data_IF_488444078539
#
_entry.id   IF_488444078539
#
_cell.length_a   1.000
_cell.length_b   1.000
_cell.length_c   1.000
_cell.angle_alpha   90.00
_cell.angle_beta   90.00
_cell.angle_gamma   90.00
#
_symmetry.space_group_name_H-M   'P 1'
#
loop_
_entity.id
_entity.type
_entity.pdbx_description
1 polymer ?
#
# COMPACT_ATOMS: atom_id res chain seq x y z
N UNK A 1 37.89 9.07 -45.53
CA UNK A 1 38.80 8.20 -44.39
C UNK A 1 37.79 7.79 -42.91
N UNK A 2 38.89 8.75 -42.22
CA UNK A 2 38.62 9.08 -40.76
C UNK A 2 37.43 9.68 -40.48
N UNK A 3 37.02 10.90 -41.24
CA UNK A 3 35.56 11.61 -41.46
C UNK A 3 34.84 11.03 -41.61
N UNK A 4 34.71 9.61 -42.69
CA UNK A 4 33.71 8.84 -42.73
C UNK A 4 33.25 8.13 -41.84
N UNK A 5 34.16 7.39 -41.04
CA UNK A 5 34.06 6.82 -39.91
C UNK A 5 33.33 7.55 -38.79
N UNK A 6 33.79 9.19 -38.68
CA UNK A 6 33.42 9.60 -37.58
C UNK A 6 31.80 9.65 -38.07
N UNK A 7 31.39 9.90 -39.18
CA UNK A 7 30.03 10.47 -39.57
C UNK A 7 28.93 9.19 -39.52
N UNK A 8 29.97 7.71 -40.35
CA UNK A 8 29.05 6.56 -40.10
C UNK A 8 28.83 5.90 -38.45
N UNK A 9 29.79 6.34 -38.06
CA UNK A 9 29.92 5.83 -36.18
C UNK A 9 30.43 4.28 -36.47
N UNK A 10 30.70 3.44 -37.34
CA UNK A 10 31.25 2.23 -37.72
C UNK A 10 32.91 2.42 -38.53
N UNK A 11 33.48 1.30 -37.82
CA UNK A 11 34.93 0.79 -38.45
C UNK A 11 34.51 -0.29 -38.70
N UNK A 12 35.58 -0.88 -39.72
CA UNK A 12 35.40 -2.44 -39.99
C UNK A 12 36.17 -2.82 -39.05
N UNK A 13 36.47 -4.40 -38.52
CA UNK A 13 37.23 -4.83 -37.20
C UNK A 13 38.86 -4.84 -37.80
N UNK A 14 38.99 -5.31 -39.15
CA UNK A 14 40.35 -5.69 -39.52
C UNK A 14 40.88 -4.46 -39.90
N UNK A 15 40.23 -3.39 -40.43
CA UNK A 15 41.29 -1.88 -40.30
C UNK A 15 41.05 -1.39 -38.57
N UNK A 16 40.44 -1.80 -38.37
CA UNK A 16 40.89 -1.42 -36.58
C UNK A 16 41.76 -1.83 -35.67
N UNK A 17 42.35 -3.66 -36.27
CA UNK A 17 43.37 -3.90 -35.59
C UNK A 17 44.51 -3.44 -35.83
N UNK A 18 44.90 -2.97 -37.62
CA UNK A 18 45.81 -2.54 -38.19
C UNK A 18 45.97 -0.91 -37.71
N UNK A 19 45.72 -0.32 -37.04
CA UNK A 19 45.43 1.05 -36.49
C UNK A 19 46.40 1.30 -34.88
N UNK A 20 47.67 1.58 -34.94
CA UNK A 20 48.17 1.74 -33.64
C UNK A 20 47.64 2.25 -32.87
N UNK A 21 47.87 1.47 -31.18
CA UNK A 21 46.92 1.91 -30.27
C UNK A 21 47.11 3.57 -29.63
N UNK A 22 47.58 4.04 -30.39
CA UNK A 22 47.03 5.50 -30.34
C UNK A 22 46.59 6.24 -31.22
N UNK A 23 46.14 5.55 -32.09
CA UNK A 23 45.33 5.85 -33.39
C UNK A 23 44.09 5.42 -33.05
N UNK A 24 43.97 4.46 -32.53
CA UNK A 24 42.91 3.45 -32.30
C UNK A 24 42.23 4.81 -30.65
N UNK A 25 42.84 4.91 -30.15
CA UNK A 25 42.44 5.96 -28.93
C UNK A 25 42.05 7.32 -29.60
N UNK A 26 42.87 7.49 -30.76
CA UNK A 26 42.20 9.14 -31.12
C UNK A 26 41.03 8.70 -31.60
N UNK A 27 40.66 7.72 -32.50
CA UNK A 27 39.50 7.63 -33.25
C UNK A 27 38.16 7.50 -32.40
N UNK A 28 38.16 7.00 -31.09
CA UNK A 28 37.53 6.33 -30.43
C UNK A 28 37.38 7.21 -29.55
N UNK A 29 38.32 8.53 -28.99
CA UNK A 29 38.05 9.78 -28.25
C UNK A 29 37.23 10.84 -29.79
N UNK A 30 37.55 10.91 -31.18
CA UNK A 30 36.77 11.24 -32.08
C UNK A 30 35.42 10.96 -32.38
N UNK A 31 34.70 9.97 -32.05
CA UNK A 31 33.57 9.28 -32.19
C UNK A 31 33.00 9.09 -31.33
N UNK A 32 33.41 9.38 -29.60
CA UNK A 32 32.57 10.12 -28.23
C UNK A 32 32.28 11.28 -28.32
N UNK A 33 33.04 11.95 -29.25
CA UNK A 33 32.76 13.79 -28.78
C UNK A 33 31.67 13.47 -29.92
N UNK A 34 32.11 12.58 -31.27
CA UNK A 34 30.60 13.66 -31.98
C UNK A 34 29.08 12.02 -31.17
N UNK A 35 29.20 11.16 -30.69
CA UNK A 35 28.01 10.69 -30.09
C UNK A 35 27.72 11.60 -28.52
N UNK A 36 28.46 12.33 -28.24
CA UNK A 36 28.05 13.39 -27.17
C UNK A 36 27.43 14.56 -28.28
N UNK A 37 28.09 15.12 -28.90
CA UNK A 37 27.17 16.26 -29.79
C UNK A 37 25.85 16.04 -30.62
N UNK A 38 25.74 14.29 -31.13
CA UNK A 38 24.41 13.99 -31.52
C UNK A 38 23.75 13.59 -30.86
N UNK A 39 24.00 13.44 -29.43
CA UNK A 39 23.03 13.39 -28.35
C UNK A 39 22.89 14.76 -27.96
N UNK A 40 23.18 15.67 -27.41
CA UNK A 40 22.90 16.92 -27.16
C UNK A 40 22.08 17.59 -28.29
N UNK A 41 22.72 17.32 -29.55
CA UNK A 41 21.76 17.67 -30.50
C UNK A 41 19.99 17.32 -30.41
N UNK A 42 19.95 16.35 -30.13
CA UNK A 42 18.65 15.30 -30.11
C UNK A 42 17.97 15.82 -28.81
N UNK A 43 18.62 15.94 -27.81
CA UNK A 43 17.95 16.36 -26.68
C UNK A 43 17.61 18.21 -26.91
N UNK A 44 18.17 18.63 -27.07
CA UNK A 44 17.59 20.13 -27.78
C UNK A 44 16.72 20.24 -28.75
N UNK A 45 17.06 19.31 -29.65
CA UNK A 45 15.68 19.17 -30.59
C UNK A 45 14.44 18.85 -29.65
N UNK A 46 14.65 17.74 -29.30
CA UNK A 46 13.36 17.43 -28.78
C UNK A 46 12.73 18.11 -27.38
N UNK A 47 13.86 19.06 -26.84
CA UNK A 47 13.20 19.90 -25.55
C UNK A 47 12.16 20.69 -26.37
N UNK A 48 13.29 21.29 -27.63
CA UNK A 48 12.45 22.37 -28.44
C UNK A 48 11.21 22.24 -29.11
N UNK A 49 10.98 20.97 -29.19
CA UNK A 49 9.62 20.28 -29.90
C UNK A 49 8.62 20.07 -28.79
N UNK A 50 8.95 19.73 -27.28
CA UNK A 50 7.94 19.60 -26.22
C UNK A 50 7.43 21.25 -25.76
N UNK A 51 8.34 21.61 -25.80
CA UNK A 51 8.01 23.29 -26.06
C UNK A 51 7.20 23.94 -27.25
N UNK A 52 7.36 23.88 -28.27
CA UNK A 52 6.90 24.11 -29.32
C UNK A 52 5.49 23.45 -29.44
N UNK A 53 5.13 22.15 -29.44
CA UNK A 53 3.99 21.60 -29.47
C UNK A 53 2.68 22.25 -27.96
N UNK A 54 2.12 23.01 -28.39
CA UNK A 54 0.49 23.58 -28.07
C UNK A 54 0.23 22.16 -27.10
N UNK A 55 -0.04 22.44 -25.89
CA UNK A 55 -0.60 21.25 -24.98
C UNK A 55 -2.02 21.74 -26.14
N UNK A 56 -2.76 20.61 -26.54
CA UNK A 56 -3.92 20.80 -27.04
C UNK A 56 -4.88 20.96 -25.86
N UNK A 57 -5.89 21.71 -26.02
CA UNK A 57 -7.34 21.59 -24.64
C UNK A 57 -7.36 20.52 -24.65
N UNK A 58 -8.13 19.63 -23.48
CA UNK A 58 -8.52 18.45 -23.40
C UNK A 58 -10.08 18.64 -23.71
N UNK A 59 -10.28 18.17 -24.70
CA UNK A 59 -11.89 17.79 -25.10
C UNK A 59 -12.85 17.92 -24.08
N UNK A 60 -14.28 18.78 -24.08
CA UNK A 60 -15.01 18.48 -23.03
C UNK A 60 -15.31 17.32 -22.77
N UNK A 61 -14.67 16.60 -21.48
CA UNK A 61 -15.67 15.64 -20.82
C UNK A 61 -14.31 14.44 -20.68
N UNK A 62 -13.19 14.85 -20.93
CA UNK A 62 -12.30 13.98 -20.84
C UNK A 62 -10.98 14.28 -19.62
N UNK A 63 -11.15 13.08 -18.88
CA UNK A 63 -10.02 13.57 -17.68
C UNK A 63 -8.86 13.66 -18.00
N UNK A 64 -8.18 14.65 -17.61
CA UNK A 64 -6.62 14.94 -18.15
C UNK A 64 -5.89 15.53 -16.34
N UNK A 65 -4.86 14.23 -16.37
CA UNK A 65 -3.94 14.75 -15.03
C UNK A 65 -3.26 15.91 -15.70
N UNK A 66 -3.26 17.40 -14.79
CA UNK A 66 -1.59 18.17 -15.37
C UNK A 66 -1.87 18.42 -13.87
N UNK A 67 0.13 18.75 -13.83
CA UNK A 67 0.47 18.89 -12.03
C UNK A 67 0.36 20.18 -12.25
N UNK A 68 -0.24 20.83 -10.67
CA UNK A 68 -0.84 21.75 -10.83
C UNK A 68 0.72 22.77 -10.16
N UNK A 69 1.00 24.02 -10.29
CA UNK A 69 2.02 24.61 -10.00
C UNK A 69 1.91 25.51 -8.81
N UNK A 70 2.68 25.33 -8.05
CA UNK A 70 2.82 26.31 -6.53
C UNK A 70 3.31 28.18 -7.70
N UNK A 71 3.24 29.02 -6.21
CA UNK A 71 3.70 30.39 -6.78
C UNK A 71 5.19 30.67 -7.09
N UNK A 72 5.69 29.53 -6.77
CA UNK A 72 7.37 29.64 -7.13
C UNK A 72 7.39 28.77 -8.16
N UNK A 73 6.27 28.18 -9.32
CA UNK A 73 6.48 27.63 -10.56
C UNK A 73 6.67 26.43 -10.42
N UNK A 74 6.85 25.39 -8.69
CA UNK A 74 7.34 24.38 -9.07
C UNK A 74 6.14 23.55 -8.93
N UNK A 75 6.24 22.11 -9.25
CA UNK A 75 4.95 21.40 -9.00
C UNK A 75 4.33 22.00 -7.73
N UNK A 76 3.05 21.90 -7.29
CA UNK A 76 2.28 22.21 -5.75
C UNK A 76 2.07 20.38 -5.58
N UNK A 77 2.54 20.33 -4.30
CA UNK A 77 2.40 19.03 -3.45
C UNK A 77 1.40 19.58 -2.38
N UNK A 78 0.38 19.14 -2.11
CA UNK A 78 -0.63 18.79 -0.73
C UNK A 78 -0.12 17.99 0.11
N UNK A 79 0.54 18.01 1.56
CA UNK A 79 0.75 16.76 2.07
C UNK A 79 -0.78 16.85 3.38
N UNK A 80 -1.50 16.12 3.19
CA UNK A 80 -2.73 15.73 4.07
C UNK A 80 -1.86 15.40 5.83
N UNK A 81 -2.25 16.74 6.64
CA UNK A 81 -1.81 16.83 8.23
C UNK A 81 -0.99 18.12 8.37
N UNK A 82 -0.45 18.93 7.14
CA UNK A 82 0.29 19.62 7.51
C UNK A 82 0.05 21.22 7.45
N UNK A 83 -1.79 21.29 6.63
CA UNK A 83 -2.65 22.58 6.87
C UNK A 83 -3.37 22.19 7.99
N UNK A 84 -3.16 23.77 8.71
CA UNK A 84 -3.68 24.10 10.47
C UNK A 84 -4.94 23.12 10.60
N UNK A 85 -5.98 22.99 9.58
CA UNK A 85 -7.24 22.74 9.75
C UNK A 85 -7.01 20.95 9.63
N UNK A 86 -6.10 20.62 8.99
CA UNK A 86 -6.02 19.36 8.63
C UNK A 86 -5.93 18.31 9.86
N UNK A 87 -6.30 17.24 9.81
CA UNK A 87 -6.19 16.19 11.05
C UNK A 87 -5.07 15.39 10.74
N UNK A 88 -3.86 15.15 11.90
CA UNK A 88 -2.65 14.70 11.68
C UNK A 88 -2.93 13.65 11.51
N UNK A 89 -1.63 12.67 10.40
CA UNK A 89 -1.83 11.31 10.16
C UNK A 89 -1.97 10.51 11.80
N UNK A 90 -1.86 10.79 12.73
CA UNK A 90 -1.58 10.22 14.04
C UNK A 90 -3.05 9.89 14.28
N UNK A 91 -3.87 11.19 14.37
CA UNK A 91 -4.95 11.35 14.84
C UNK A 91 -5.81 10.60 13.49
N UNK A 92 -6.20 10.43 12.24
CA UNK A 92 -6.55 9.67 11.21
C UNK A 92 -6.86 8.18 11.51
N UNK A 93 -5.66 7.75 12.03
CA UNK A 93 -4.98 6.16 12.17
C UNK A 93 -5.77 6.45 13.34
N UNK A 94 -5.97 6.89 14.25
CA UNK A 94 -6.37 6.55 15.64
C UNK A 94 -7.66 6.48 15.94
N UNK A 95 -8.46 7.47 14.71
CA UNK A 95 -9.80 7.67 14.75
C UNK A 95 -10.10 6.19 13.57
N UNK A 96 -9.58 5.38 13.10
CA UNK A 96 -9.94 4.97 11.93
C UNK A 96 -9.38 3.31 13.07
N UNK A 97 -8.73 3.05 13.65
CA UNK A 97 -8.83 1.95 14.53
C UNK A 97 -9.74 1.69 15.76
N UNK A 98 -10.13 3.30 16.18
CA UNK A 98 -11.07 3.34 17.01
C UNK A 98 -12.86 2.89 16.46
N UNK A 99 -12.88 3.60 15.37
CA UNK A 99 -13.76 3.25 14.41
C UNK A 99 -13.97 1.48 14.24
N UNK A 100 -12.89 0.86 13.83
CA UNK A 100 -12.62 -0.50 13.52
C UNK A 100 -12.79 -1.40 14.34
N UNK A 101 -12.25 -0.56 15.52
CA UNK A 101 -12.28 -1.57 17.08
C UNK A 101 -14.09 -1.42 17.37
N UNK A 102 -14.94 -0.35 17.22
CA UNK A 102 -16.18 -0.37 17.23
C UNK A 102 -16.73 -1.05 16.65
N UNK A 103 -16.89 -1.32 15.20
CA UNK A 103 -17.38 -2.27 14.36
C UNK A 103 -17.07 -3.19 14.18
N UNK A 104 -15.83 -4.03 15.22
CA UNK A 104 -15.76 -5.35 15.07
C UNK A 104 -17.01 -5.16 16.41
N UNK A 105 -16.58 -4.74 17.51
CA UNK A 105 -16.82 -5.23 19.02
C UNK A 105 -18.86 -5.24 18.39
N UNK A 106 -19.16 -4.65 17.63
CA UNK A 106 -20.24 -4.61 17.06
C UNK A 106 -20.74 -5.94 16.50
N UNK A 107 -20.02 -6.08 15.74
CA UNK A 107 -20.20 -7.48 15.00
C UNK A 107 -20.17 -8.96 15.92
N UNK A 108 -18.82 -8.89 16.72
CA UNK A 108 -18.92 -9.78 18.11
C UNK A 108 -20.36 -10.02 19.05
N UNK A 109 -20.62 -8.93 19.00
CA UNK A 109 -22.37 -8.50 20.51
C UNK A 109 -23.44 -9.18 18.89
N UNK A 110 -23.33 -8.42 17.62
CA UNK A 110 -24.60 -9.18 17.22
C UNK A 110 -25.01 -10.32 17.26
N UNK A 111 -23.27 -10.72 16.93
CA UNK A 111 -23.31 -12.71 16.62
C UNK A 111 -23.94 -13.32 18.54
N UNK A 112 -23.04 -12.74 19.46
CA UNK A 112 -23.58 -13.19 20.54
C UNK A 112 -25.31 -12.95 20.77
N UNK A 113 -26.06 -11.91 20.45
CA UNK A 113 -27.17 -11.60 20.84
C UNK A 113 -27.94 -12.01 19.91
N UNK A 114 -27.69 -12.21 18.85
CA UNK A 114 -28.21 -13.21 17.86
C UNK A 114 -28.32 -15.08 18.51
N UNK A 115 -27.15 -15.08 18.74
CA UNK A 115 -27.29 -16.83 20.10
C UNK A 115 -28.24 -16.82 20.88
N UNK A 116 -27.74 -15.87 21.78
CA UNK A 116 -29.00 -15.60 23.20
C UNK A 116 -30.12 -15.61 22.92
N UNK A 117 -30.79 -14.59 21.97
CA UNK A 117 -32.23 -14.52 21.34
C UNK A 117 -32.31 -16.20 21.25
N UNK A 118 -31.90 -16.48 20.07
CA UNK A 118 -32.12 -18.33 19.77
C UNK A 118 -32.56 -18.91 21.01
N UNK A 119 -31.22 -19.16 22.03
CA UNK A 119 -31.37 -20.10 23.14
C UNK A 119 -32.54 -19.53 23.71
N UNK A 120 -32.94 -17.56 24.09
CA UNK A 120 -34.30 -17.07 24.79
C UNK A 120 -35.68 -17.98 24.07
N UNK A 121 -35.37 -17.82 22.43
CA UNK A 121 -36.38 -17.97 22.02
C UNK A 121 -37.27 -19.76 22.11
N UNK A 122 -35.64 -20.83 22.28
CA UNK A 122 -35.99 -21.97 22.82
C UNK A 122 -37.20 -22.26 24.30
N UNK A 123 -36.26 -21.83 25.01
CA UNK A 123 -36.56 -21.57 26.32
C UNK A 123 -38.38 -21.20 26.24
N UNK A 124 -38.71 -20.22 26.04
CA UNK A 124 -39.50 -19.85 25.67
C UNK A 124 -40.63 -20.65 25.32
N UNK A 125 -40.41 -21.27 24.08
CA UNK A 125 -41.45 -22.71 23.13
C UNK A 125 -41.62 -23.53 23.97
N UNK A 126 -40.44 -24.26 24.83
CA UNK A 126 -40.35 -24.78 25.83
C UNK A 126 -41.31 -24.72 27.04
N UNK A 127 -41.21 -23.81 27.34
CA UNK A 127 -42.24 -23.37 28.77
C UNK A 127 -43.94 -23.09 27.99
N UNK A 128 -44.05 -22.37 26.89
CA UNK A 128 -45.21 -22.64 26.44
C UNK A 128 -45.63 -24.06 25.94
N UNK A 129 -45.11 -24.62 25.63
CA UNK A 129 -45.41 -26.05 25.39
C UNK A 129 -45.76 -27.14 26.46
N UNK A 130 -44.49 -26.40 27.99
CA UNK A 130 -45.13 -27.02 29.38
C UNK A 130 -46.26 -26.82 29.72
N UNK A 131 -47.11 -25.63 29.51
CA UNK A 131 -48.23 -24.42 29.47
C UNK A 131 -49.55 -25.30 29.11
N UNK A 132 -49.40 -25.51 27.65
CA UNK A 132 -50.30 -26.20 26.77
C UNK A 132 -50.37 -27.97 27.24
N UNK A 133 -49.31 -28.66 27.55
CA UNK A 133 -49.40 -30.16 28.27
C UNK A 133 -50.48 -29.87 29.42
N UNK A 134 -49.72 -28.40 30.64
CA UNK A 134 -50.60 -28.95 31.89
C UNK A 134 -52.20 -28.76 31.65
N UNK A 135 -52.43 -27.72 30.71
CA UNK A 135 -53.82 -27.14 30.53
C UNK A 135 -54.48 -28.16 29.51
N UNK A 136 -54.05 -29.56 28.65
CA UNK A 136 -54.43 -30.36 27.90
C UNK A 136 -54.77 -31.90 29.10
N UNK A 137 -53.89 -31.88 30.09
CA UNK A 137 -53.76 -32.73 31.11
C UNK A 137 -55.31 -32.11 32.11
N UNK A 138 -55.65 -31.04 32.52
CA UNK A 138 -57.23 -30.13 33.33
C UNK A 138 -57.94 -30.64 32.35
N UNK A 139 -57.87 -30.35 31.47
CA UNK A 139 -58.48 -30.34 30.34
C UNK A 139 -59.50 -31.97 30.47
N UNK A 140 -58.43 -32.81 30.51
CA UNK A 140 -58.81 -34.33 30.57
C UNK A 140 -59.72 -34.60 31.87
N UNK A 141 -58.89 -34.20 32.62
CA UNK A 141 -59.42 -34.52 34.06
C UNK A 141 -60.51 -33.90 34.23
N UNK A 142 -61.25 -32.62 33.77
CA UNK A 142 -62.44 -31.97 33.85
C UNK A 142 -63.35 -33.01 33.08
N UNK A 143 -62.80 -33.23 31.91
CA UNK A 143 -63.83 -33.73 30.83
C UNK A 143 -64.10 -35.25 31.54
N UNK A 144 -63.28 -35.91 32.68
CA UNK A 144 -63.12 -37.39 32.95
C UNK A 144 -64.32 -37.20 34.42
N UNK A 145 -64.29 -36.41 34.82
CA UNK A 145 -65.01 -35.46 35.89
C UNK A 145 -66.28 -35.65 35.49
N UNK A 146 -66.80 -34.93 34.50
CA UNK A 146 -68.05 -34.75 33.36
C UNK A 146 -68.71 -35.71 33.31
N UNK A 147 -67.95 -36.68 32.74
CA UNK A 147 -68.26 -37.86 32.37
C UNK A 147 -68.79 -38.79 33.58
N UNK A 148 -68.43 -38.84 34.49
CA UNK A 148 -68.43 -39.82 35.39
C UNK A 148 -69.80 -39.14 36.20
N UNK A 149 -70.14 -37.56 36.50
CA UNK A 149 -70.84 -36.94 36.79
C UNK A 149 -72.05 -37.07 36.27
N UNK A 150 -72.41 -37.19 34.80
CA UNK A 150 -73.25 -37.45 33.94
C UNK A 150 -73.67 -38.67 33.88
N UNK A 151 -73.12 -39.74 34.45
CA UNK A 151 -73.08 -41.30 34.76
C UNK A 151 -74.08 -41.44 36.35
N UNK A 152 -74.46 -41.06 37.09
CA UNK A 152 -74.50 -40.63 38.62
C UNK A 152 -75.18 -39.95 38.65
N UNK A 153 -75.89 -39.37 38.17
CA UNK A 153 -76.73 -38.10 38.54
C UNK A 153 -78.09 -37.17 38.33
N UNK A 154 -78.91 -37.63 38.88
CA UNK A 154 -80.54 -37.15 38.73
C UNK A 154 -80.55 -35.87 37.79
N UNK A 155 -81.42 -35.33 37.21
CA UNK A 155 -80.96 -34.30 35.94
C UNK A 155 -80.90 -32.99 36.48
N UNK A 156 -81.41 -32.66 38.33
CA UNK A 156 -81.07 -31.48 38.91
C UNK A 156 -79.70 -31.57 39.50
N UNK A 157 -79.42 -32.29 39.72
CA UNK A 157 -77.83 -32.64 40.52
C UNK A 157 -76.65 -32.18 39.31
N UNK A 158 -77.14 -32.75 38.13
CA UNK A 158 -76.08 -32.79 37.20
C UNK A 158 -75.99 -31.20 37.00
N UNK A 159 -76.97 -30.34 36.73
CA UNK A 159 -76.91 -28.27 36.52
C UNK A 159 -76.37 -28.24 37.51
N UNK A 160 -76.34 -28.53 38.70
CA UNK A 160 -75.45 -27.92 40.26
C UNK A 160 -73.86 -28.25 40.18
N UNK A 161 -73.69 -29.61 39.47
CA UNK A 161 -72.28 -30.36 39.56
C UNK A 161 -71.78 -29.23 38.46
N UNK A 162 -72.39 -28.89 36.80
CA UNK A 162 -71.81 -28.52 36.12
C UNK A 162 -71.42 -26.94 35.96
N UNK A 163 -72.57 -26.28 36.76
CA UNK A 163 -72.11 -24.80 37.15
C UNK A 163 -70.99 -24.95 38.32
N UNK A 164 -70.81 -25.54 39.48
CA UNK A 164 -69.71 -25.47 40.35
C UNK A 164 -68.31 -25.48 39.60
N UNK A 165 -68.44 -26.97 38.65
CA UNK A 165 -67.36 -27.06 37.38
C UNK A 165 -67.00 -25.67 36.46
N UNK A 166 -67.54 -24.95 36.29
CA UNK A 166 -67.52 -24.21 35.12
C UNK A 166 -66.98 -22.78 35.90
N UNK A 167 -67.01 -22.79 37.37
CA UNK A 167 -66.83 -21.77 38.40
C UNK A 167 -65.61 -21.95 38.79
N UNK A 168 -64.88 -23.27 38.47
CA UNK A 168 -63.54 -23.78 38.96
C UNK A 168 -62.74 -23.69 37.76
N UNK A 169 -63.38 -23.84 36.18
CA UNK A 169 -62.75 -23.71 35.24
C UNK A 169 -62.13 -22.14 35.10
N UNK A 170 -63.28 -21.21 35.23
CA UNK A 170 -62.86 -19.41 35.41
C UNK A 170 -61.74 -19.51 36.48
N UNK A 171 -61.71 -19.43 37.42
CA UNK A 171 -60.84 -19.36 38.33
C UNK A 171 -59.35 -20.42 37.99
N UNK A 172 -59.74 -21.36 37.22
CA UNK A 172 -57.83 -22.04 37.31
C UNK A 172 -57.54 -21.16 35.99
N UNK A 173 -58.48 -20.69 35.11
CA UNK A 173 -57.98 -19.73 33.44
C UNK A 173 -57.32 -18.54 34.09
N UNK A 174 -58.50 -17.75 35.12
CA UNK A 174 -57.56 -16.59 35.28
C UNK A 174 -56.85 -16.78 36.13
N UNK A 175 -56.44 -17.75 37.24
CA UNK A 175 -54.90 -18.02 37.31
C UNK A 175 -53.66 -17.87 36.44
N UNK A 176 -54.10 -18.96 35.38
CA UNK A 176 -52.82 -18.77 34.20
C UNK A 176 -52.81 -17.89 33.37
N UNK A 177 -53.93 -16.98 33.40
CA UNK A 177 -53.58 -15.57 32.49
C UNK A 177 -52.91 -15.03 33.34
N UNK A 178 -53.17 -14.86 34.79
CA UNK A 178 -51.95 -13.93 35.73
C UNK A 178 -50.86 -14.67 35.51
N UNK A 179 -50.11 -15.93 35.80
CA UNK A 179 -49.23 -16.54 35.86
C UNK A 179 -48.64 -16.45 34.19
N UNK A 180 -49.28 -16.35 32.80
CA UNK A 180 -48.43 -16.35 31.84
C UNK A 180 -48.08 -14.59 32.11
N UNK A 181 -49.18 -13.67 32.19
CA UNK A 181 -48.49 -12.24 32.44
C UNK A 181 -47.26 -11.79 33.31
N UNK A 182 -47.25 -12.47 34.25
CA UNK A 182 -45.80 -12.94 35.35
C UNK A 182 -44.64 -13.29 34.58
N UNK A 183 -45.03 -14.11 33.93
CA UNK A 183 -44.11 -14.51 32.91
C UNK A 183 -43.58 -13.21 32.04
N UNK A 184 -44.16 -13.22 31.32
CA UNK A 184 -44.23 -11.94 30.06
C UNK A 184 -43.58 -10.44 30.82
N UNK A 185 -43.90 -10.52 31.71
CA UNK A 185 -43.64 -9.53 32.83
C UNK A 185 -41.90 -9.64 33.24
N UNK A 186 -41.90 -10.71 33.51
CA UNK A 186 -40.06 -11.29 33.86
C UNK A 186 -39.55 -11.30 32.87
N UNK A 187 -39.72 -12.07 31.32
CA UNK A 187 -39.14 -11.98 30.71
C UNK A 187 -38.67 -10.61 29.84
N UNK A 188 -39.83 -9.74 29.68
CA UNK A 188 -39.60 -8.17 29.56
C UNK A 188 -37.98 -7.54 30.49
N UNK A 189 -38.28 -7.93 31.62
CA UNK A 189 -37.32 -7.33 32.54
C UNK A 189 -35.45 -7.93 32.28
N UNK A 190 -35.80 -9.41 32.14
CA UNK A 190 -34.46 -9.91 31.90
C UNK A 190 -33.49 -9.10 30.13
N UNK A 191 -34.68 -9.20 29.54
CA UNK A 191 -34.50 -8.55 28.32
C UNK A 191 -33.70 -7.11 28.13
N UNK A 192 -34.41 -6.24 29.29
CA UNK A 192 -34.22 -4.88 29.56
C UNK A 192 -32.38 -5.00 30.19
N UNK A 193 -32.35 -5.61 31.03
CA UNK A 193 -31.11 -6.01 31.73
C UNK A 193 -29.83 -6.45 30.06
N UNK A 194 -30.38 -7.49 29.95
CA UNK A 194 -29.53 -8.02 28.52
C UNK A 194 -29.11 -7.13 27.89
N UNK A 195 -30.11 -6.06 27.41
CA UNK A 195 -29.85 -4.75 26.29
C UNK A 195 -28.31 -4.01 26.72
N UNK A 196 -28.65 -4.11 28.62
CA UNK A 196 -28.16 -3.20 28.88
C UNK A 196 -26.97 -3.64 29.45
N UNK A 197 -26.30 -4.65 29.57
CA UNK A 197 -25.42 -5.68 29.78
C UNK A 197 -24.68 -5.59 28.68
N UNK A 198 -24.81 -5.66 27.33
CA UNK A 198 -24.57 -5.66 26.08
C UNK A 198 -24.06 -4.69 25.45
N UNK A 199 -24.34 -3.38 26.07
CA UNK A 199 -24.33 -1.97 25.68
C UNK A 199 -22.45 -1.77 26.48
N UNK A 200 -22.64 -1.81 27.56
CA UNK A 200 -21.72 -2.40 28.62
C UNK A 200 -20.71 -3.26 27.92
N UNK A 201 -20.77 -4.09 27.71
CA UNK A 201 -19.90 -5.15 27.08
C UNK A 201 -19.39 -4.65 25.89
N UNK A 202 -20.18 -3.95 24.88
CA UNK A 202 -19.72 -3.44 23.90
C UNK A 202 -18.23 -2.30 23.80
N UNK A 203 -19.13 -1.59 25.00
CA UNK A 203 -17.54 -0.55 25.41
C UNK A 203 -16.58 -0.69 25.63
N UNK A 204 -16.41 -1.88 26.27
CA UNK A 204 -15.28 -2.80 27.15
C UNK A 204 -14.63 -3.17 25.98
N UNK A 205 -15.31 -3.65 25.27
CA UNK A 205 -14.82 -4.76 24.01
C UNK A 205 -14.21 -3.72 23.22
N UNK A 206 -14.67 -2.75 22.70
CA UNK A 206 -14.10 -1.73 22.03
C UNK A 206 -12.64 -1.19 22.48
N UNK A 207 -12.97 -0.69 23.50
CA UNK A 207 -11.83 -0.41 23.93
C UNK A 207 -10.69 -1.29 23.82
N UNK A 208 -11.09 -2.47 24.73
CA UNK A 208 -9.82 -3.52 24.56
C UNK A 208 -9.10 -3.92 23.01
N UNK A 209 -9.82 -3.58 22.10
CA UNK A 209 -9.65 -4.16 20.75
C UNK A 209 -8.75 -2.91 20.11
N UNK A 210 -9.33 -1.87 20.63
CA UNK A 210 -8.41 -0.53 20.17
C UNK A 210 -6.98 -0.39 20.91
N UNK A 211 -6.91 -0.59 22.41
CA UNK A 211 -5.81 -0.65 22.91
C UNK A 211 -4.66 -1.84 22.69
N UNK A 212 -5.39 -2.56 22.01
CA UNK A 212 -4.68 -4.13 21.27
C UNK A 212 -4.00 -3.98 19.83
N UNK A 213 -4.52 -3.13 18.87
CA UNK A 213 -4.25 -2.41 18.40
C UNK A 213 -3.50 -1.26 17.93
N UNK A 214 -3.37 -0.54 19.13
CA UNK A 214 -2.47 0.65 19.45
C UNK A 214 -0.96 0.08 19.63
N UNK A 215 -0.95 -1.02 20.94
CA UNK A 215 0.40 -1.44 20.97
C UNK A 215 0.82 -2.32 19.99
N UNK A 216 -0.17 -3.10 19.22
CA UNK A 216 0.44 -3.52 17.91
C UNK A 216 1.18 -2.45 16.84
N UNK A 217 0.37 -1.66 16.68
CA UNK A 217 1.29 -0.31 16.19
C UNK A 217 2.54 0.48 16.65
N UNK A 218 2.28 0.33 17.89
CA UNK A 218 3.46 1.01 18.82
C UNK A 218 4.92 -0.02 18.54
N UNK A 219 4.50 -1.44 18.85
CA UNK A 219 5.39 -2.15 18.50
C UNK A 219 6.35 -2.47 17.17
N UNK A 220 5.37 -2.14 16.19
CA UNK A 220 5.75 -2.21 14.61
C UNK A 220 6.76 -0.77 14.50
N UNK A 221 6.22 0.48 15.09
CA UNK A 221 6.60 1.39 14.99
C UNK A 221 8.32 1.47 15.42
N UNK A 222 8.39 0.82 16.56
CA UNK A 222 9.31 0.53 17.28
C UNK A 222 10.66 -0.10 16.54
N UNK A 223 9.51 -1.26 16.09
CA UNK A 223 11.02 -2.37 14.84
C UNK A 223 11.38 -1.43 13.70
N UNK A 224 10.38 -0.89 13.57
CA UNK A 224 11.01 -0.49 12.07
C UNK A 224 12.21 1.02 12.55
N UNK A 225 12.27 1.44 13.76
CA UNK A 225 12.96 2.58 13.96
C UNK A 225 13.91 1.29 14.61
N UNK A 226 13.96 0.50 15.34
CA UNK A 226 15.60 -0.47 15.46
C UNK A 226 16.17 -0.51 14.09
N UNK A 227 15.51 -1.16 13.35
CA UNK A 227 15.62 -1.60 12.03
C UNK A 227 16.70 -0.65 11.27
N UNK A 228 15.93 1.05 11.27
CA UNK A 228 16.08 2.34 10.60
C UNK A 228 17.67 2.27 11.10
N UNK A 229 17.97 2.26 12.44
CA UNK A 229 19.19 2.60 12.70
C UNK A 229 19.99 1.28 12.53
N UNK A 230 19.72 0.54 12.39
CA UNK A 230 20.61 -0.53 12.04
C UNK A 230 21.16 -0.35 10.67
N UNK A 231 20.22 0.05 9.74
CA UNK A 231 20.21 0.09 8.25
C UNK A 231 20.63 1.44 8.27
N UNK A 232 20.95 2.61 8.61
CA UNK A 232 20.90 3.64 8.46
C UNK A 232 23.29 4.10 8.32
N UNK A 233 23.38 3.46 9.05
CA UNK A 233 24.76 3.83 9.12
C UNK A 233 25.72 2.91 8.13
N UNK A 234 24.39 1.54 7.63
CA UNK A 234 25.56 0.66 6.79
C UNK A 234 25.60 1.51 5.35
N UNK A 235 24.03 2.13 5.25
CA UNK A 235 23.71 2.70 3.90
C UNK A 235 24.50 3.96 3.88
N UNK A 236 24.97 4.81 5.00
CA UNK A 236 25.54 5.97 4.98
C UNK A 236 27.14 5.22 4.39
N UNK A 237 27.40 4.09 4.90
CA UNK A 237 29.47 4.13 4.67
C UNK A 237 29.10 3.75 2.97
N UNK A 238 28.28 2.55 3.13
CA UNK A 238 28.12 2.46 1.28
C UNK A 238 28.03 3.34 0.69
N UNK A 239 27.30 4.86 0.80
CA UNK A 239 27.19 5.97 0.00
C UNK A 239 28.24 6.37 0.04
N UNK A 240 29.32 6.88 1.38
CA UNK A 240 30.44 7.12 1.22
C UNK A 240 31.70 6.18 0.52
N UNK A 241 31.35 5.01 0.26
CA UNK A 241 32.49 4.43 -0.34
C UNK A 241 31.69 4.38 -1.92
N UNK A 242 30.49 4.44 -2.35
CA UNK A 242 30.42 4.92 -3.82
C UNK A 242 30.77 6.16 -4.13
N UNK A 243 30.47 7.21 -3.44
CA UNK A 243 31.57 8.67 -3.86
C UNK A 243 32.90 8.73 -3.52
N UNK A 244 33.16 7.93 -2.99
CA UNK A 244 35.14 7.31 -3.34
C UNK A 244 35.50 6.87 -4.38
N UNK A 245 34.13 5.96 -4.77
CA UNK A 245 34.82 4.98 -5.92
C UNK A 245 34.62 6.10 -7.12
N UNK A 246 33.18 6.84 -7.43
CA UNK A 246 33.02 8.06 -8.18
C UNK A 246 34.59 8.76 -8.65
N UNK A 247 34.92 9.32 -7.59
CA UNK A 247 36.15 10.26 -7.60
C UNK A 247 37.33 9.58 -8.17
N UNK A 248 37.74 8.41 -7.50
CA UNK A 248 38.86 7.64 -8.28
C UNK A 248 38.78 7.32 -9.51
N UNK A 249 37.32 7.19 -10.12
CA UNK A 249 37.04 6.63 -11.67
C UNK A 249 37.36 7.78 -12.41
N UNK A 250 36.67 9.21 -11.74
CA UNK A 250 37.22 10.20 -12.70
C UNK A 250 38.44 10.98 -12.90
N UNK A 251 39.30 10.50 -11.42
CA UNK A 251 40.81 11.05 -11.63
C UNK A 251 41.49 10.16 -12.21
N UNK A 252 41.28 8.62 -12.30
CA UNK A 252 41.81 7.58 -13.52
C UNK A 252 41.23 8.39 -15.17
N UNK A 253 40.16 8.58 -15.21
CA UNK A 253 39.69 8.88 -16.68
C UNK A 253 40.24 10.75 -17.02
N UNK A 254 40.91 11.31 -16.09
CA UNK A 254 41.09 12.45 -16.16
C UNK A 254 42.90 12.37 -16.22
N UNK A 255 43.45 11.05 -15.97
CA UNK A 255 44.90 11.12 -15.90
C UNK A 255 45.09 10.39 -17.26
N UNK A 256 44.22 9.40 -17.91
CA UNK A 256 43.95 8.68 -18.66
C UNK A 256 44.09 10.04 -20.23
N UNK A 257 42.75 10.57 -20.07
CA UNK A 257 42.55 11.75 -20.86
C UNK A 257 44.10 12.70 -21.25
N UNK A 258 44.65 13.03 -20.07
CA UNK A 258 45.55 13.72 -20.15
C UNK A 258 46.94 12.89 -20.65
N UNK A 259 47.11 11.93 -20.54
CA UNK A 259 48.34 11.43 -21.05
C UNK A 259 47.90 11.05 -22.58
N UNK A 260 46.44 11.00 -23.23
CA UNK A 260 46.10 10.62 -24.23
C UNK A 260 46.65 11.72 -24.64
N UNK A 261 46.57 12.97 -24.28
CA UNK A 261 46.74 14.67 -24.79
C UNK A 261 48.10 14.98 -25.00
N UNK A 262 49.12 14.54 -24.20
CA UNK A 262 50.28 14.45 -24.24
C UNK A 262 51.14 13.42 -25.02
N UNK A 263 50.58 12.25 -25.34
CA UNK A 263 51.07 11.53 -26.59
C UNK A 263 51.26 12.31 -27.48
N UNK A 264 49.71 12.91 -27.53
CA UNK A 264 49.26 13.03 -28.80
C UNK A 264 50.17 14.78 -28.84
N UNK A 265 50.38 15.67 -27.87
CA UNK A 265 51.51 16.88 -28.27
C UNK A 265 52.69 16.26 -28.40
N UNK A 266 53.14 14.90 -27.65
CA UNK A 266 54.08 14.60 -28.19
C UNK A 266 54.87 14.12 -29.88
N UNK A 267 53.96 13.36 -30.11
CA UNK A 267 53.44 12.92 -31.65
C UNK A 267 53.46 14.25 -33.19
N UNK A 268 52.85 15.30 -32.12
CA UNK A 268 51.97 16.13 -33.13
C UNK A 268 53.82 17.28 -33.29
N UNK A 269 54.68 17.54 -31.67
CA UNK A 269 56.20 17.80 -31.98
C UNK A 269 56.51 16.98 -32.88
N UNK A 270 57.04 15.21 -32.59
CA UNK A 270 57.85 14.72 -33.69
C UNK A 270 57.40 15.27 -35.32
N UNK A 271 56.23 14.90 -35.11
CA UNK A 271 55.71 15.56 -36.82
C UNK A 271 56.73 16.55 -36.99
N UNK A 272 56.53 18.09 -36.39
CA UNK A 272 56.98 19.06 -36.87
C UNK A 272 58.14 19.21 -36.88
N UNK A 273 59.05 18.09 -35.48
CA UNK A 273 60.87 18.43 -36.33
C UNK A 273 60.96 17.57 -37.42
N UNK A 274 60.18 16.41 -37.63
CA UNK A 274 60.34 16.31 -39.27
C UNK A 274 59.72 16.75 -40.57
N UNK A 275 58.95 17.41 -40.16
CA UNK A 275 58.73 18.69 -41.08
C UNK A 275 59.85 19.75 -41.31
N UNK A 276 60.08 19.84 -40.36
CA UNK A 276 60.96 21.48 -40.25
C UNK A 276 62.51 20.46 -41.28
N UNK A 277 62.74 18.87 -40.57
CA UNK A 277 64.14 18.53 -41.40
C UNK A 277 63.92 18.38 -42.80
N UNK A 278 62.68 18.15 -42.84
CA UNK A 278 62.60 18.14 -44.29
C UNK A 278 62.82 19.77 -45.28
N UNK A 279 62.35 20.30 -44.68
CA UNK A 279 61.97 21.99 -44.65
C UNK A 279 63.50 22.32 -44.80
N UNK A 280 64.64 22.24 -44.31
CA UNK A 280 66.20 22.53 -44.23
C UNK A 280 66.56 22.24 -45.15
N UNK A 281 67.25 23.05 -46.47
CA UNK A 281 67.96 22.99 -47.41
C UNK A 281 69.72 22.80 -46.74
N UNK A 282 70.13 21.75 -46.59
CA UNK A 282 71.54 21.33 -46.84
C UNK A 282 71.53 19.99 -47.26
N UNK A 283 72.61 20.22 -48.92
CA UNK A 283 72.61 18.83 -49.42
C UNK A 283 74.36 18.34 -48.47
N UNK A 284 74.56 17.52 -48.37
CA UNK A 284 76.23 17.44 -48.11
C UNK A 284 76.72 17.43 -49.32
N UNK A 285 78.08 17.39 -49.70
CA UNK A 285 79.03 17.79 -51.02
C UNK A 285 79.69 16.69 -51.19
N UNK A 286 79.34 16.81 -52.81
CA UNK A 286 79.84 15.81 -53.35
C UNK A 286 81.43 15.67 -53.39
N UNK A 287 82.00 14.37 -53.26
CA UNK A 287 83.03 13.75 -53.47
C UNK A 287 83.91 14.24 -54.44
N UNK A 288 85.66 14.41 -54.40
CA UNK A 288 85.39 14.90 -55.85
C UNK A 288 86.26 13.95 -56.66
N UNK A 289 85.99 14.25 -58.08
CA UNK A 289 86.15 12.82 -58.84
C UNK A 289 87.81 13.09 -59.34
N UNK A 290 88.69 11.42 -58.86
CA UNK A 290 90.24 11.93 -59.30
C UNK A 290 90.13 11.80 -60.52
N UNK A 291 90.92 12.33 -61.21
CA UNK A 291 91.49 11.91 -62.75
C UNK A 291 93.01 10.91 -62.22
N UNK A 292 93.03 9.68 -62.84
CA UNK A 292 93.86 9.17 -62.79
C UNK A 292 95.07 9.48 -64.25
N UNK A 293 96.50 9.59 -63.78
CA UNK A 293 97.51 9.34 -64.89
C UNK A 293 98.78 9.50 -64.38
N UNK A 294 99.42 8.20 -64.03
CA UNK A 294 100.88 7.90 -64.61
C UNK A 294 101.87 8.56 -63.04
#
# INVERSE_FOLDING_TARGET
>A
MLQEIIEKMYIDPDLLEELSDEQKAILFYKMRQEQVRRWKQEEDKREAEVKRKPTKPSKPGTKNVCFMHGKDGKEWVWVMGDHRNDRTIQQILDDEAQRNADKQADIELERQRRNEEQEFQRKMEEEQRRLEREKAEREAELKRKEEEAALYASLKEAREAAKRLEEEKMRSEEEVTLRVNDLRKKFAVERRKSMERVETNKKRRSSELYMKWKHMRDSIDKQALETSKEVEPIWKEQEKRAKDAEVQMRQLARDAREEVRNSFRHVARNLTAVSAFASGKDKPPLPPKYVSFF
#
